data_IF_881400415990
#
_entry.id   IF_881400415990
#
_cell.length_a   1.000
_cell.length_b   1.000
_cell.length_c   1.000
_cell.angle_alpha   90.00
_cell.angle_beta   90.00
_cell.angle_gamma   90.00
#
_symmetry.space_group_name_H-M   'P 1'
#
loop_
_entity.id
_entity.type
_entity.pdbx_description
1 polymer ?
#
# COMPACT_ATOMS: atom_id res chain seq x y z
N UNK A 1 -58.10 0.49 -47.50
CA UNK A 1 -56.96 0.94 -47.00
C UNK A 1 -56.84 0.38 -45.46
N UNK A 2 -55.53 -0.53 -45.36
CA UNK A 2 -55.54 -1.89 -44.85
C UNK A 2 -53.78 -1.29 -45.11
N UNK A 3 -53.26 -0.81 -44.57
CA UNK A 3 -51.26 -0.72 -44.55
C UNK A 3 -51.01 0.03 -43.13
N UNK A 4 -50.82 -0.43 -42.14
CA UNK A 4 -49.89 0.33 -40.83
C UNK A 4 -49.94 -0.83 -39.56
N UNK A 5 -50.66 -2.00 -39.66
CA UNK A 5 -50.76 -2.88 -38.38
C UNK A 5 -49.68 -4.04 -37.81
N UNK A 6 -48.68 -3.81 -39.44
CA UNK A 6 -47.10 -5.12 -39.66
C UNK A 6 -46.26 -4.45 -39.11
N UNK A 7 -46.49 -2.58 -39.12
CA UNK A 7 -45.15 -2.42 -38.93
C UNK A 7 -45.02 -2.09 -37.63
N UNK A 8 -46.17 -1.57 -36.45
CA UNK A 8 -45.86 -1.74 -35.21
C UNK A 8 -45.40 -2.52 -34.37
N UNK A 9 -46.08 -4.23 -34.54
CA UNK A 9 -45.30 -5.33 -34.14
C UNK A 9 -43.86 -5.84 -34.14
N UNK A 10 -43.42 -5.25 -35.37
CA UNK A 10 -42.04 -5.40 -35.59
C UNK A 10 -41.28 -4.23 -35.08
N UNK A 11 -41.66 -3.03 -35.18
CA UNK A 11 -41.09 -2.11 -34.16
C UNK A 11 -40.76 -2.70 -32.85
N UNK A 12 -41.95 -2.67 -32.40
CA UNK A 12 -41.98 -2.93 -30.85
C UNK A 12 -41.24 -4.40 -30.32
N UNK A 13 -40.91 -5.20 -31.10
CA UNK A 13 -40.40 -6.44 -31.00
C UNK A 13 -38.59 -6.24 -30.96
N UNK A 14 -38.60 -5.07 -31.81
CA UNK A 14 -37.31 -4.81 -31.62
C UNK A 14 -36.52 -3.73 -30.55
N UNK A 15 -38.01 -2.86 -30.41
CA UNK A 15 -37.06 -2.29 -29.06
C UNK A 15 -37.10 -3.30 -28.12
N UNK A 16 -37.91 -3.93 -28.22
CA UNK A 16 -37.94 -5.02 -26.70
C UNK A 16 -36.65 -5.63 -26.70
N UNK A 17 -36.14 -6.45 -28.05
CA UNK A 17 -34.67 -7.35 -28.13
C UNK A 17 -33.68 -6.52 -27.91
N UNK A 18 -33.88 -4.85 -28.21
CA UNK A 18 -32.70 -3.98 -27.94
C UNK A 18 -32.10 -3.63 -26.61
N UNK A 19 -34.01 -3.45 -25.86
CA UNK A 19 -33.46 -3.42 -24.31
C UNK A 19 -33.29 -4.28 -23.65
N UNK A 20 -33.87 -5.75 -24.17
CA UNK A 20 -33.44 -6.65 -23.42
C UNK A 20 -31.87 -7.15 -23.11
N UNK A 21 -31.02 -6.68 -24.82
CA UNK A 21 -29.68 -6.84 -24.88
C UNK A 21 -29.06 -5.67 -23.96
N UNK A 22 -29.43 -4.64 -23.94
CA UNK A 22 -29.09 -3.73 -22.85
C UNK A 22 -29.01 -3.82 -21.32
N UNK A 23 -30.07 -4.36 -20.99
CA UNK A 23 -30.13 -4.72 -19.50
C UNK A 23 -29.41 -6.14 -19.51
N UNK A 24 -28.89 -7.26 -20.24
CA UNK A 24 -28.00 -8.26 -20.44
C UNK A 24 -26.74 -7.73 -20.05
N UNK A 25 -26.37 -6.72 -21.07
CA UNK A 25 -24.78 -6.06 -20.97
C UNK A 25 -24.46 -5.44 -19.87
N UNK A 26 -25.40 -4.85 -19.21
CA UNK A 26 -25.23 -4.24 -17.88
C UNK A 26 -25.15 -5.01 -16.93
N UNK A 27 -25.74 -6.16 -16.97
CA UNK A 27 -25.89 -7.48 -16.02
C UNK A 27 -24.51 -8.11 -15.97
N UNK A 28 -23.66 -7.56 -16.82
CA UNK A 28 -22.26 -8.63 -16.87
C UNK A 28 -21.32 -7.93 -15.92
N UNK A 29 -21.74 -6.21 -15.66
CA UNK A 29 -20.72 -5.34 -14.72
C UNK A 29 -20.62 -5.30 -13.79
N UNK A 30 -21.64 -6.24 -13.32
CA UNK A 30 -22.06 -6.08 -11.88
C UNK A 30 -20.65 -7.58 -11.01
N UNK A 31 -19.79 -7.76 -11.21
CA UNK A 31 -18.38 -8.29 -10.54
C UNK A 31 -17.83 -6.87 -9.69
N UNK A 32 -18.15 -7.23 -8.54
CA UNK A 32 -17.93 -6.43 -7.97
C UNK A 32 -16.58 -6.14 -8.32
N UNK A 33 -15.56 -5.46 -8.49
CA UNK A 33 -13.87 -5.04 -8.99
C UNK A 33 -13.20 -5.46 -7.72
N UNK A 34 -12.26 -6.10 -7.43
CA UNK A 34 -11.67 -6.32 -6.87
C UNK A 34 -11.03 -5.39 -6.64
N UNK A 35 -11.34 -4.15 -6.36
CA UNK A 35 -10.52 -2.99 -5.93
C UNK A 35 -9.30 -2.73 -5.20
N UNK A 36 -9.48 -3.41 -3.71
CA UNK A 36 -7.85 -3.75 -2.81
C UNK A 36 -7.01 -4.61 -3.22
N UNK A 37 -7.69 -5.52 -4.30
CA UNK A 37 -6.59 -6.64 -4.92
C UNK A 37 -6.26 -7.76 -3.84
N UNK A 38 -7.35 -8.10 -3.16
CA UNK A 38 -7.56 -9.12 -2.04
C UNK A 38 -6.76 -10.21 -2.92
N UNK A 39 -7.25 -10.79 -4.29
CA UNK A 39 -6.38 -11.77 -4.65
C UNK A 39 -5.17 -12.10 -5.14
N UNK A 40 -4.68 -10.87 -5.00
CA UNK A 40 -2.95 -10.75 -5.35
C UNK A 40 -1.85 -11.81 -4.57
N UNK A 41 -2.47 -11.98 -3.49
CA UNK A 41 -1.60 -12.69 -2.48
C UNK A 41 -1.87 -13.45 -1.90
N UNK A 42 -3.24 -13.73 -2.46
CA UNK A 42 -4.02 -15.15 -1.49
C UNK A 42 -3.90 -16.10 -1.68
N UNK A 43 -2.95 -16.87 -2.91
CA UNK A 43 -2.27 -18.68 -2.90
C UNK A 43 -0.81 -18.44 -2.53
N UNK A 44 -0.03 -17.13 -2.71
CA UNK A 44 1.05 -16.87 -1.37
C UNK A 44 0.90 -17.06 0.06
N UNK A 45 -0.32 -15.94 0.34
CA UNK A 45 -0.96 -16.41 2.02
C UNK A 45 -0.68 -17.73 2.54
N UNK A 46 -2.07 -18.47 1.31
CA UNK A 46 -2.40 -19.62 1.71
C UNK A 46 -0.53 -21.17 1.78
N UNK A 47 -0.12 -20.41 0.53
CA UNK A 47 0.98 -21.14 1.15
C UNK A 47 2.03 -20.98 2.13
N UNK A 48 1.93 -19.77 2.40
CA UNK A 48 3.21 -19.70 3.55
C UNK A 48 2.57 -20.09 4.99
N UNK A 49 1.30 -20.32 5.31
CA UNK A 49 0.84 -21.41 6.30
C UNK A 49 0.81 -19.96 7.45
N UNK A 50 0.91 -21.25 8.76
CA UNK A 50 1.50 -20.21 10.25
C UNK A 50 2.86 -19.98 10.40
N UNK A 51 3.74 -19.10 11.02
CA UNK A 51 4.74 -19.58 10.99
C UNK A 51 5.36 -20.28 12.30
N UNK A 52 6.34 -21.07 12.12
CA UNK A 52 7.65 -21.81 12.82
C UNK A 52 7.70 -21.26 13.81
N UNK A 53 7.79 -22.35 14.98
CA UNK A 53 7.91 -21.47 16.17
C UNK A 53 8.85 -20.87 16.53
N UNK A 54 10.16 -21.15 16.00
CA UNK A 54 11.50 -19.98 15.89
C UNK A 54 11.23 -18.67 14.89
N UNK A 55 10.33 -18.74 14.27
CA UNK A 55 10.32 -18.19 12.51
C UNK A 55 10.23 -16.38 13.32
N UNK A 56 11.26 -15.89 12.69
CA UNK A 56 11.06 -14.32 13.49
C UNK A 56 10.78 -13.67 11.63
N UNK A 57 8.63 -13.83 11.49
CA UNK A 57 8.78 -13.46 10.70
C UNK A 57 8.17 -11.59 10.57
N UNK A 58 8.80 -11.10 9.75
CA UNK A 58 8.53 -9.46 9.32
C UNK A 58 7.39 -9.22 7.60
N UNK A 59 6.64 -8.64 8.09
CA UNK A 59 5.90 -7.93 6.66
C UNK A 59 5.94 -6.93 6.64
N UNK A 60 6.35 -6.38 5.21
CA UNK A 60 6.57 -5.14 4.62
C UNK A 60 5.29 -5.44 3.76
N UNK A 61 4.48 -4.26 4.69
CA UNK A 61 3.31 -3.64 3.80
C UNK A 61 3.31 -2.30 3.24
N UNK A 62 2.96 -2.71 1.73
CA UNK A 62 3.08 -0.98 0.80
C UNK A 62 2.68 -1.18 -0.46
N UNK A 63 2.99 -0.11 -1.06
CA UNK A 63 2.83 -0.38 -2.58
C UNK A 63 3.77 -0.41 -3.69
N UNK A 64 3.64 0.31 -4.61
CA UNK A 64 5.04 0.05 -5.66
C UNK A 64 6.22 0.22 -5.14
N UNK A 65 6.96 0.75 -4.16
CA UNK A 65 8.13 1.01 -3.32
C UNK A 65 8.44 -0.08 -2.60
N UNK A 66 7.53 -0.44 -1.96
CA UNK A 66 7.85 -2.11 -1.46
C UNK A 66 8.02 -2.79 -2.03
N UNK A 67 7.05 -3.24 -3.04
CA UNK A 67 6.89 -4.41 -4.08
C UNK A 67 8.26 -3.88 -5.05
N UNK A 68 8.61 -3.42 -5.48
CA UNK A 68 9.49 -2.98 -6.41
C UNK A 68 10.78 -3.24 -6.00
N UNK A 69 11.27 -3.50 -4.73
CA UNK A 69 12.34 -4.03 -3.70
C UNK A 69 12.82 -4.93 -4.33
N UNK A 70 11.59 -6.57 -4.06
CA UNK A 70 11.79 -7.47 -4.29
C UNK A 70 12.74 -7.87 -6.13
N UNK A 71 12.12 -6.79 -6.63
CA UNK A 71 13.02 -6.83 -8.22
C UNK A 71 14.38 -6.05 -8.23
N UNK A 72 14.66 -4.93 -7.07
CA UNK A 72 16.21 -4.65 -7.01
C UNK A 72 16.97 -4.83 -6.03
N UNK A 73 16.40 -5.64 -5.28
CA UNK A 73 17.32 -6.23 -4.21
C UNK A 73 16.62 -7.64 -3.38
N UNK A 74 16.74 -8.58 -4.77
CA UNK A 74 15.70 -9.57 -3.89
C UNK A 74 16.22 -10.49 -2.84
N UNK A 75 17.64 -10.58 -2.89
CA UNK A 75 18.61 -10.68 -1.70
C UNK A 75 18.24 -10.44 -0.51
N UNK A 76 17.99 -9.06 -0.50
CA UNK A 76 17.45 -8.46 0.82
C UNK A 76 16.45 -9.29 1.46
N UNK A 77 15.40 -9.86 0.86
CA UNK A 77 14.56 -10.97 1.36
C UNK A 77 14.59 -12.55 1.32
N UNK A 78 15.52 -13.07 0.63
CA UNK A 78 16.04 -13.97 -0.06
C UNK A 78 16.95 -14.75 1.73
N UNK A 79 16.34 -15.96 1.98
CA UNK A 79 17.03 -16.58 3.13
C UNK A 79 16.52 -15.99 4.77
N UNK A 80 15.89 -15.17 4.70
CA UNK A 80 14.90 -14.28 5.56
C UNK A 80 13.60 -14.65 5.67
N UNK A 81 12.87 -14.51 6.80
CA UNK A 81 11.45 -14.67 7.41
C UNK A 81 10.81 -13.45 7.10
N UNK A 82 11.54 -12.55 5.81
CA UNK A 82 10.61 -11.25 4.99
C UNK A 82 9.50 -11.58 4.49
N UNK A 83 8.33 -11.02 4.95
CA UNK A 83 7.37 -11.13 3.61
C UNK A 83 7.33 -9.68 3.12
N UNK A 84 7.29 -9.72 1.53
CA UNK A 84 6.99 -8.93 0.72
C UNK A 84 5.69 -8.87 0.52
N UNK A 85 4.63 -8.08 0.74
CA UNK A 85 3.36 -7.33 0.65
C UNK A 85 2.93 -5.99 0.26
N UNK A 86 3.94 -5.52 -0.68
CA UNK A 86 3.66 -4.65 -1.68
C UNK A 86 2.92 -4.49 -2.49
N UNK A 87 1.86 -3.88 -3.55
CA UNK A 87 0.84 -3.51 -4.89
C UNK A 87 1.31 -2.53 -5.51
N UNK A 88 1.64 -2.42 -6.09
CA UNK A 88 1.87 -1.20 -7.34
C UNK A 88 0.46 -0.07 -7.15
N UNK A 89 0.35 0.90 -7.05
CA UNK A 89 -0.35 2.07 -7.33
C UNK A 89 -1.15 2.08 -6.05
N UNK A 90 -1.44 1.46 -5.00
CA UNK A 90 -1.84 1.37 -4.14
C UNK A 90 -2.08 2.33 -3.20
N UNK A 91 -3.05 2.79 -2.69
CA UNK A 91 -3.39 4.02 -1.41
C UNK A 91 -3.56 3.34 -0.12
N UNK A 92 -3.70 3.98 1.12
CA UNK A 92 -3.93 3.69 2.16
C UNK A 92 -5.26 3.06 2.45
N UNK A 93 -6.65 3.21 2.01
CA UNK A 93 -7.76 2.55 2.17
C UNK A 93 -7.84 1.32 1.63
N UNK A 94 -7.08 1.23 0.50
CA UNK A 94 -6.79 -0.17 -0.30
C UNK A 94 -6.35 -0.98 0.53
N UNK A 95 -4.68 -0.25 0.98
CA UNK A 95 -3.51 -1.44 2.13
C UNK A 95 -4.60 -1.43 3.34
N UNK A 96 -5.29 -1.24 3.70
CA UNK A 96 -6.13 -0.81 5.12
C UNK A 96 -7.17 -2.48 4.59
N UNK A 97 -8.27 -2.26 3.69
CA UNK A 97 -8.86 -3.36 3.03
C UNK A 97 -8.69 -4.67 3.69
N UNK A 98 -7.21 -5.03 2.84
CA UNK A 98 -6.25 -6.22 2.51
C UNK A 98 -5.43 -6.35 3.86
N UNK A 99 -4.82 -5.61 4.93
CA UNK A 99 -4.07 -5.55 5.72
C UNK A 99 -4.36 -7.11 6.90
N UNK A 100 -5.79 -7.28 7.21
CA UNK A 100 -6.12 -8.37 7.36
C UNK A 100 -5.43 -9.60 6.95
N UNK A 101 -5.90 -9.90 5.87
CA UNK A 101 -5.29 -10.58 4.71
C UNK A 101 -3.93 -11.34 4.69
N UNK A 102 -3.00 -10.42 4.47
CA UNK A 102 -1.66 -9.64 3.91
C UNK A 102 -1.06 -9.62 4.97
N UNK A 103 -1.01 -9.20 6.82
CA UNK A 103 -0.84 -8.80 7.58
C UNK A 103 -0.67 -9.72 8.66
N UNK A 104 -1.98 -9.67 9.28
CA UNK A 104 -2.44 -10.13 10.54
C UNK A 104 -2.57 -11.98 10.46
N UNK A 105 -3.83 -12.22 9.20
CA UNK A 105 -3.54 -13.50 9.45
C UNK A 105 -2.33 -14.37 9.10
N UNK A 106 -1.00 -13.67 8.49
CA UNK A 106 0.23 -14.28 8.40
C UNK A 106 1.39 -14.31 9.44
N UNK A 107 1.00 -13.74 10.95
CA UNK A 107 0.84 -13.95 12.34
C UNK A 107 2.46 -13.35 12.49
N UNK A 108 2.72 -12.55 11.45
CA UNK A 108 4.64 -11.90 12.13
C UNK A 108 4.56 -11.26 13.04
N UNK A 109 5.91 -11.25 13.66
CA UNK A 109 6.72 -10.56 14.92
C UNK A 109 6.05 -8.99 14.90
N UNK A 110 6.41 -8.62 13.40
CA UNK A 110 6.73 -7.24 13.36
C UNK A 110 6.08 -7.01 11.63
N UNK A 111 5.24 -5.35 11.70
CA UNK A 111 5.15 -4.94 10.46
C UNK A 111 5.72 -3.97 10.29
N UNK A 112 6.42 -3.46 9.04
CA UNK A 112 6.99 -2.07 8.17
C UNK A 112 6.01 -2.12 7.22
N UNK A 113 5.42 -0.40 7.74
CA UNK A 113 3.83 0.24 7.16
C UNK A 113 4.68 1.16 6.27
N UNK A 114 4.74 1.43 4.84
CA UNK A 114 5.37 2.79 4.24
C UNK A 114 4.15 2.71 3.03
N UNK A 115 3.83 4.15 3.31
CA UNK A 115 2.02 4.02 2.23
C UNK A 115 2.26 5.62 2.63
N UNK A 116 1.31 6.06 1.59
CA UNK A 116 1.03 7.83 1.71
C UNK A 116 1.24 8.40 0.20
N UNK A 117 2.14 8.15 -0.51
CA UNK A 117 2.70 8.69 -1.34
C UNK A 117 1.59 8.42 -2.77
N UNK A 118 0.92 7.39 -3.08
CA UNK A 118 -0.24 7.85 -4.25
C UNK A 118 -1.31 8.21 -3.37
N UNK A 119 -1.52 8.21 -2.14
CA UNK A 119 -2.96 9.26 -1.45
C UNK A 119 -2.26 10.53 -1.89
N UNK A 120 -1.19 11.35 -1.87
CA UNK A 120 -0.58 12.20 -2.12
C UNK A 120 -1.26 12.97 -3.95
N UNK A 121 -0.32 11.99 -4.65
CA UNK A 121 -0.65 11.79 -6.45
C UNK A 121 -2.01 11.64 -6.45
N UNK A 122 -3.07 11.35 -5.35
CA UNK A 122 -4.67 11.22 -5.79
C UNK A 122 -4.69 9.65 -7.04
N UNK A 123 -3.77 8.56 -6.56
CA UNK A 123 -4.24 7.67 -7.40
C UNK A 123 -5.82 7.54 -7.43
N UNK A 124 -6.42 6.99 -6.38
CA UNK A 124 -7.72 7.01 -5.81
C UNK A 124 -9.11 8.05 -5.50
N UNK A 125 -8.35 9.14 -5.84
CA UNK A 125 -8.61 10.70 -5.90
C UNK A 125 -8.53 11.14 -4.90
N UNK A 126 -9.28 12.03 -4.36
CA UNK A 126 -8.55 13.63 -3.53
C UNK A 126 -8.45 12.80 -2.26
N UNK A 127 -7.80 13.39 -1.42
CA UNK A 127 -6.97 12.67 -0.24
C UNK A 127 -6.48 13.55 0.86
N UNK A 128 -7.13 13.92 1.85
CA UNK A 128 -5.98 14.83 2.72
C UNK A 128 -5.37 14.33 3.81
N UNK A 129 -4.54 14.98 4.43
CA UNK A 129 -3.51 14.21 4.95
C UNK A 129 -3.66 13.92 6.27
N UNK A 130 -4.84 14.51 6.67
CA UNK A 130 -5.50 13.44 7.77
C UNK A 130 -6.37 12.02 7.90
N UNK A 131 -7.24 11.87 6.68
CA UNK A 131 -7.50 10.33 5.96
C UNK A 131 -6.02 9.80 5.74
N UNK A 132 -5.45 10.24 5.33
CA UNK A 132 -3.83 10.06 4.83
C UNK A 132 -3.64 8.79 6.25
N UNK A 133 -3.26 9.89 7.02
CA UNK A 133 -2.63 9.50 8.30
C UNK A 133 -3.92 8.45 9.35
N UNK A 134 -4.95 8.82 9.27
CA UNK A 134 -5.93 7.84 9.96
C UNK A 134 -5.82 6.61 9.57
N UNK A 135 -5.81 6.62 8.28
CA UNK A 135 -5.44 4.78 7.84
C UNK A 135 -3.96 3.88 8.23
N UNK A 136 -3.35 4.80 7.96
CA UNK A 136 -2.30 4.28 8.33
C UNK A 136 -1.58 4.29 9.87
N UNK A 137 -2.58 5.23 10.71
CA UNK A 137 -2.81 4.87 12.09
C UNK A 137 -3.71 3.52 12.78
N UNK A 138 -4.98 3.13 11.47
CA UNK A 138 -5.63 2.21 11.93
C UNK A 138 -5.00 0.91 11.74
N UNK A 139 -4.17 0.89 10.85
CA UNK A 139 -3.47 -0.03 10.36
C UNK A 139 -2.72 -0.60 11.13
N UNK A 140 -1.86 0.70 12.08
CA UNK A 140 -0.88 0.35 13.47
C UNK A 140 -1.82 -0.14 14.53
N UNK A 141 -2.61 0.16 14.98
CA UNK A 141 -3.47 -0.03 15.84
C UNK A 141 -4.10 -1.81 15.99
N UNK A 142 -4.69 -1.40 14.50
CA UNK A 142 -4.75 -3.54 14.12
C UNK A 142 -3.80 -4.73 14.11
N UNK A 143 -2.45 -4.35 13.61
CA UNK A 143 -1.20 -4.82 13.90
C UNK A 143 -1.04 -5.06 15.58
N UNK A 144 -1.26 -3.52 16.15
CA UNK A 144 -0.39 -3.48 17.38
C UNK A 144 -1.89 -4.87 18.63
N UNK A 145 -3.31 -4.79 17.91
CA UNK A 145 -4.00 -5.42 18.71
C UNK A 145 -4.01 -6.62 18.73
N UNK A 146 -3.44 -7.16 17.77
CA UNK A 146 -3.05 -8.86 17.40
C UNK A 146 -1.75 -9.32 17.61
N UNK A 147 -1.24 -8.39 18.12
CA UNK A 147 0.19 -8.92 18.78
C UNK A 147 1.20 -8.61 18.30
N UNK A 148 1.21 -7.46 17.03
CA UNK A 148 2.23 -7.42 16.05
C UNK A 148 3.29 -6.10 16.26
N UNK A 149 4.57 -6.13 16.31
CA UNK A 149 4.89 -5.02 16.84
C UNK A 149 4.72 -4.10 15.53
N UNK A 150 4.91 -2.98 15.67
CA UNK A 150 4.73 -1.89 14.79
C UNK A 150 5.92 -1.47 14.18
N UNK A 151 6.64 -1.10 13.04
CA UNK A 151 7.48 0.08 12.48
C UNK A 151 6.71 1.18 11.17
N UNK A 152 6.25 2.26 11.63
CA UNK A 152 5.65 3.28 11.14
C UNK A 152 6.88 3.71 10.04
N UNK A 153 7.31 3.76 8.66
CA UNK A 153 8.27 4.18 7.77
C UNK A 153 7.86 5.48 7.51
N UNK A 154 8.67 6.61 7.77
CA UNK A 154 8.27 8.07 6.96
C UNK A 154 8.09 7.29 5.43
N UNK A 155 6.74 8.70 4.77
CA UNK A 155 7.01 8.72 3.49
C UNK A 155 8.88 9.12 2.71
N UNK A 156 8.54 8.69 1.60
CA UNK A 156 10.17 8.79 0.97
C UNK A 156 10.04 10.59 0.48
N UNK A 157 11.21 10.98 0.44
CA UNK A 157 11.31 12.70 -0.11
C UNK A 157 10.72 12.15 -1.63
N UNK A 158 9.40 12.88 -2.14
CA UNK A 158 9.14 13.84 -3.73
C UNK A 158 9.27 14.84 -3.77
N UNK A 159 9.62 15.21 -4.70
CA UNK A 159 10.18 16.83 -5.04
C UNK A 159 8.21 17.20 -5.52
N UNK A 160 8.04 16.70 -6.77
CA UNK A 160 7.18 16.45 -7.64
C UNK A 160 6.98 15.27 -7.93
N UNK A 161 5.78 14.93 -8.77
CA UNK A 161 5.11 14.00 -9.69
C UNK A 161 5.00 14.09 -10.86
N UNK A 162 5.97 13.12 -11.55
CA UNK A 162 6.26 14.06 -12.90
C UNK A 162 4.93 13.37 -13.84
N UNK A 163 3.88 12.33 -13.48
CA UNK A 163 2.65 12.20 -13.95
C UNK A 163 1.45 13.27 -13.23
N UNK A 164 1.99 14.15 -12.52
CA UNK A 164 0.92 14.71 -12.12
C UNK A 164 1.54 16.03 -10.86
N UNK A 165 1.95 17.04 -11.48
CA UNK A 165 3.03 18.08 -11.09
C UNK A 165 1.76 19.01 -10.78
N UNK A 166 2.39 19.72 -9.63
CA UNK A 166 1.65 20.75 -9.01
C UNK A 166 0.72 20.18 -8.01
N UNK A 167 1.10 19.19 -6.94
CA UNK A 167 0.74 18.38 -5.94
C UNK A 167 1.19 19.00 -4.68
N UNK A 168 2.32 19.51 -4.48
CA UNK A 168 2.92 20.06 -3.65
C UNK A 168 3.51 19.11 -2.62
N UNK A 169 3.87 17.70 -3.52
CA UNK A 169 4.32 16.69 -2.62
C UNK A 169 4.97 16.81 -1.18
N UNK A 170 6.22 18.00 -1.20
CA UNK A 170 7.01 18.31 0.09
C UNK A 170 6.73 18.82 0.85
N UNK A 171 5.70 19.41 0.71
CA UNK A 171 4.95 20.29 1.97
C UNK A 171 4.04 19.06 2.72
N UNK A 172 3.50 18.25 1.93
CA UNK A 172 2.21 17.58 2.03
C UNK A 172 3.29 16.15 2.90
N UNK A 173 4.24 15.68 2.14
CA UNK A 173 4.93 14.61 2.84
C UNK A 173 5.44 14.71 4.08
N UNK A 174 5.92 16.11 4.06
CA UNK A 174 6.87 16.64 5.64
C UNK A 174 5.54 16.62 6.81
N UNK A 175 4.17 17.66 6.52
CA UNK A 175 3.36 16.94 7.34
C UNK A 175 2.84 15.86 7.80
N UNK A 176 2.98 14.84 6.83
CA UNK A 176 2.39 13.65 6.98
C UNK A 176 3.43 12.78 7.93
N UNK A 177 4.71 13.03 7.50
CA UNK A 177 6.23 12.00 8.39
C UNK A 177 6.12 12.84 9.57
N UNK A 178 5.14 14.28 10.33
CA UNK A 178 5.59 14.26 11.56
C UNK A 178 4.61 13.72 11.92
N UNK A 179 3.20 13.92 11.55
CA UNK A 179 1.90 13.32 12.24
C UNK A 179 2.43 11.87 12.78
N UNK A 180 3.08 11.00 11.49
CA UNK A 180 2.98 9.36 12.11
C UNK A 180 4.35 9.58 13.05
N UNK A 181 5.55 10.22 13.05
CA UNK A 181 6.76 10.19 13.98
C UNK A 181 5.76 9.98 15.46
N UNK A 182 5.47 11.67 15.14
CA UNK A 182 4.59 11.91 16.95
C UNK A 182 4.02 10.98 17.26
N UNK A 183 3.14 10.28 16.18
CA UNK A 183 1.86 8.74 16.98
C UNK A 183 2.67 7.56 17.11
N UNK A 184 3.92 7.03 16.59
CA UNK A 184 4.77 6.36 16.85
C UNK A 184 5.28 6.85 18.13
N UNK A 185 6.23 7.78 18.64
CA UNK A 185 6.69 7.99 19.22
C UNK A 185 5.68 7.57 21.11
N UNK A 186 4.43 8.26 20.83
CA UNK A 186 3.52 8.09 21.89
C UNK A 186 2.44 6.90 22.38
N UNK A 187 3.14 6.19 20.97
CA UNK A 187 2.45 5.01 21.24
C UNK A 187 3.38 3.32 21.79
N UNK A 188 4.93 3.91 21.38
CA UNK A 188 5.99 2.41 21.59
C UNK A 188 5.94 2.63 20.45
N UNK A 189 5.72 2.76 19.25
CA UNK A 189 6.02 2.12 17.96
C UNK A 189 7.34 2.51 17.38
N UNK A 190 7.97 1.30 16.88
CA UNK A 190 9.51 2.31 16.09
C UNK A 190 9.03 3.49 15.13
N UNK A 191 9.80 4.29 14.53
CA UNK A 191 9.55 5.07 13.53
C UNK A 191 10.77 4.91 12.55
N UNK A 192 10.44 4.86 11.13
CA UNK A 192 11.74 4.66 10.18
C UNK A 192 11.82 5.47 9.84
N UNK A 193 12.99 5.80 9.71
CA UNK A 193 13.39 7.36 8.79
C UNK A 193 14.33 7.38 7.77
N UNK A 194 13.22 6.88 6.82
CA UNK A 194 13.89 7.06 5.54
C UNK A 194 14.09 8.38 4.80
N UNK A 195 13.17 9.29 5.44
CA UNK A 195 13.17 10.78 4.44
C UNK A 195 14.45 11.25 4.82
N UNK A 196 14.86 11.44 6.13
CA UNK A 196 16.23 11.91 5.98
C UNK A 196 17.23 11.81 5.84
N UNK A 197 17.43 9.99 5.57
CA UNK A 197 18.57 9.61 5.16
C UNK A 197 18.61 9.89 3.55
N UNK A 198 17.65 9.81 3.02
CA UNK A 198 17.31 9.97 1.16
C UNK A 198 16.93 11.12 0.78
N UNK A 199 16.70 12.14 1.39
CA UNK A 199 16.43 13.59 1.03
C UNK A 199 17.20 14.40 0.49
N UNK A 200 17.57 15.19 -0.62
CA UNK A 200 18.23 16.00 -1.23
C UNK A 200 18.05 17.57 -0.58
N UNK A 201 18.60 18.80 -0.93
CA UNK A 201 18.27 19.85 -0.33
C UNK A 201 17.37 20.41 -1.15
N UNK A 202 16.23 20.67 -1.99
CA UNK A 202 15.48 20.37 -2.51
C UNK A 202 14.62 19.75 -1.99
N UNK A 203 14.06 18.89 -0.90
CA UNK A 203 13.51 17.79 -0.50
C UNK A 203 12.45 16.98 -1.44
N UNK A 204 13.65 16.71 -2.26
CA UNK A 204 13.30 15.23 -3.49
C UNK A 204 14.23 14.49 -2.95
N UNK A 205 13.55 13.06 -3.86
CA UNK A 205 14.91 11.99 -3.27
C UNK A 205 15.85 11.96 -4.33
N UNK A 206 17.21 12.32 -3.68
CA UNK A 206 18.61 11.96 -4.34
C UNK A 206 18.44 11.11 -5.20
N UNK A 207 19.28 12.10 -6.69
CA UNK A 207 19.06 11.82 -7.91
C UNK A 207 19.83 10.00 -7.87
N UNK A 208 20.71 9.64 -7.32
CA UNK A 208 21.58 8.76 -7.10
C UNK A 208 20.92 7.68 -6.76
N UNK A 209 19.48 7.68 -5.63
CA UNK A 209 18.54 6.96 -5.51
C UNK A 209 17.90 6.40 -5.87
N UNK A 210 17.38 7.38 -6.92
CA UNK A 210 15.85 7.32 -8.03
C UNK A 210 16.02 6.98 -9.20
N UNK A 211 14.89 6.56 -9.77
CA UNK A 211 15.36 6.71 -11.20
C UNK A 211 14.05 7.79 -12.35
N UNK A 212 13.19 8.35 -11.22
CA UNK A 212 11.78 8.66 -11.92
C UNK A 212 11.49 9.75 -10.60
N UNK A 213 12.52 10.10 -9.93
CA UNK A 213 12.11 10.92 -8.65
C UNK A 213 11.46 11.05 -7.41
N UNK A 214 10.63 9.17 -7.65
CA UNK A 214 9.33 8.78 -6.87
C UNK A 214 10.17 7.45 -6.27
N UNK A 215 10.36 6.62 -6.91
CA UNK A 215 10.94 5.15 -7.21
C UNK A 215 12.54 4.70 -6.81
N UNK A 216 13.08 4.63 -5.78
CA UNK A 216 14.38 4.09 -5.50
C UNK A 216 14.56 2.88 -6.62
N UNK A 217 15.79 3.66 -7.19
CA UNK A 217 16.86 2.51 -7.78
C UNK A 217 17.49 1.48 -6.83
N UNK A 218 18.21 0.51 -7.56
CA UNK A 218 19.14 -0.48 -6.24
C UNK A 218 19.89 0.68 -5.10
N UNK A 219 20.65 1.46 -5.34
CA UNK A 219 21.36 1.87 -4.34
C UNK A 219 20.22 2.71 -3.51
N UNK A 220 19.22 3.20 -3.80
CA UNK A 220 18.31 3.45 -2.66
C UNK A 220 17.92 2.42 -1.91
N UNK A 221 17.70 1.29 -2.67
CA UNK A 221 17.18 0.50 -2.09
C UNK A 221 18.08 -0.26 -0.89
N UNK A 222 19.34 -0.06 -1.15
CA UNK A 222 20.55 -0.69 -0.19
C UNK A 222 20.47 0.00 1.17
N UNK A 223 20.53 1.68 0.60
CA UNK A 223 19.69 2.59 1.84
C UNK A 223 18.90 2.39 2.92
N UNK A 224 17.77 1.84 2.33
CA UNK A 224 16.55 1.44 3.00
C UNK A 224 16.67 -0.23 3.71
N UNK A 225 17.43 -0.78 3.34
CA UNK A 225 17.63 -1.82 3.32
C UNK A 225 18.42 -1.64 4.88
N UNK A 226 19.45 -1.35 4.92
CA UNK A 226 20.42 -0.90 6.11
C UNK A 226 19.46 -0.04 6.95
N UNK A 227 18.96 0.79 7.06
CA UNK A 227 17.48 1.42 8.01
C UNK A 227 16.94 0.70 8.35
N UNK A 228 16.39 -0.67 7.57
CA UNK A 228 15.02 -1.16 7.53
C UNK A 228 15.48 -2.04 8.42
N UNK A 229 16.69 -2.44 8.59
CA UNK A 229 17.31 -3.72 9.21
C UNK A 229 17.58 -3.32 11.05
N UNK A 230 18.47 -2.17 11.53
CA UNK A 230 17.88 -1.44 12.39
C UNK A 230 17.20 -0.94 13.35
N UNK A 231 16.18 -0.69 12.40
CA UNK A 231 14.76 -0.78 13.07
C UNK A 231 13.96 -1.89 13.03
N UNK A 232 14.21 -2.99 12.74
CA UNK A 232 13.60 -3.83 12.84
C UNK A 232 14.37 -4.95 14.26
N UNK A 233 15.79 -4.54 14.06
CA UNK A 233 16.57 -5.10 15.16
C UNK A 233 16.01 -4.52 16.31
N UNK A 234 15.95 -2.82 16.32
CA UNK A 234 15.50 -2.23 17.74
C UNK A 234 13.97 -2.86 18.40
N UNK A 235 12.97 -3.15 17.08
CA UNK A 235 11.92 -3.48 17.44
C UNK A 235 11.55 -4.41 18.33
N UNK A 236 12.40 -5.64 17.59
CA UNK A 236 12.64 -7.49 17.69
C UNK A 236 13.15 -6.95 19.43
N UNK A 237 14.40 -6.55 19.48
CA UNK A 237 15.34 -6.56 20.98
C UNK A 237 14.59 -5.48 21.78
N UNK A 238 12.92 -5.09 21.49
CA UNK A 238 12.54 -4.50 22.77
C UNK A 238 11.95 -5.59 23.97
N UNK A 239 11.90 -5.19 24.98
CA UNK A 239 11.97 -6.69 26.10
C UNK A 239 10.02 -6.08 25.62
N UNK A 240 9.14 -7.63 24.94
CA UNK A 240 7.63 -7.55 24.31
C UNK A 240 7.07 -6.97 25.84
N UNK A 241 6.56 -6.29 25.66
CA UNK A 241 5.54 -5.13 26.72
C UNK A 241 4.31 -6.71 26.49
N UNK A 242 4.27 -7.77 27.67
CA UNK A 242 3.20 -8.15 28.62
C UNK A 242 2.30 -7.01 28.52
N UNK A 243 0.90 -7.43 28.16
CA UNK A 243 0.09 -7.04 28.30
C UNK A 243 -1.58 -8.21 29.15
#
# INVERSE_FOLDING_TARGET
MKLNTINDQAFNRFIRNIVLTFWLSISFSLFGQDWPDLNRYRDDNARLGLPAANETRVVFMGNSITEGWSNFLPEYFSGKSYINRGISGQTTPQMLVRFRADVIDLQPQAVVILAGTNDIAGNTGPATIKMIADNIISMAELAWKNNILVIISSILPVYDYSWKPGLEPVVKISRLNEILKNYASKHGHTYLDYYTAMADDQKGLKEDYTYDGVHPNKAGYQIMATLAEEAIAKTLGQPGGKR
#
